data_IF_741691088506
#
_entry.id   IF_741691088506
#
_cell.length_a   1.000
_cell.length_b   1.000
_cell.length_c   1.000
_cell.angle_alpha   90.00
_cell.angle_beta   90.00
_cell.angle_gamma   90.00
#
_symmetry.space_group_name_H-M   'P 1'
#
loop_
_entity.id
_entity.type
_entity.pdbx_description
1 polymer ?
#
# COMPACT_ATOMS: atom_id res chain seq x y z
N UNK A 1 -17.70 -6.96 3.42
CA UNK A 1 -16.17 -6.44 2.34
C UNK A 1 -15.26 -6.87 3.49
N UNK A 2 -13.90 -7.19 2.62
CA UNK A 2 -12.66 -7.36 3.52
C UNK A 2 -11.36 -6.71 2.98
N UNK A 3 -10.72 -5.93 3.42
CA UNK A 3 -9.41 -4.84 3.19
C UNK A 3 -8.27 -5.87 3.91
N UNK A 4 -7.56 -5.70 3.21
CA UNK A 4 -5.71 -5.82 3.55
C UNK A 4 -4.98 -5.13 3.32
N UNK A 5 -4.46 -4.28 4.11
CA UNK A 5 -3.36 -2.89 3.63
C UNK A 5 -2.27 -3.32 4.18
N UNK A 6 -0.86 -3.51 3.58
CA UNK A 6 -0.05 -3.53 3.66
C UNK A 6 0.13 -4.86 4.84
N UNK A 7 0.81 -5.87 4.61
CA UNK A 7 0.88 -7.49 5.71
C UNK A 7 0.43 -7.74 7.26
N UNK A 8 0.51 -6.40 8.09
CA UNK A 8 -0.03 -6.44 9.16
C UNK A 8 -1.52 -6.20 9.72
N UNK A 9 -2.30 -6.01 8.82
CA UNK A 9 -3.74 -5.20 9.32
C UNK A 9 -4.64 -5.72 8.52
N UNK A 10 -6.04 -6.45 8.91
CA UNK A 10 -7.12 -6.38 7.99
C UNK A 10 -8.54 -6.08 9.04
N UNK A 11 -8.91 -5.10 7.96
CA UNK A 11 -10.09 -4.30 8.38
C UNK A 11 -11.53 -5.48 8.08
N UNK A 12 -12.19 -5.45 8.63
CA UNK A 12 -13.42 -6.43 7.90
C UNK A 12 -14.65 -6.12 8.57
N UNK A 13 -15.89 -5.94 7.72
CA UNK A 13 -17.19 -5.49 7.81
C UNK A 13 -17.46 -6.12 8.87
N UNK A 14 -18.83 -5.47 9.70
CA UNK A 14 -19.22 -6.58 10.93
C UNK A 14 -20.03 -7.29 10.82
N UNK A 15 -21.06 -7.87 9.71
CA UNK A 15 -21.49 -8.88 9.13
C UNK A 15 -20.55 -9.93 9.15
N UNK A 16 -19.87 -9.94 8.65
CA UNK A 16 -18.32 -10.81 8.23
C UNK A 16 -17.43 -11.06 9.04
N UNK A 17 -16.93 -10.43 10.36
CA UNK A 17 -16.10 -10.33 11.12
C UNK A 17 -16.33 -11.74 11.83
N UNK A 18 -16.93 -12.03 12.74
CA UNK A 18 -16.80 -13.07 13.29
C UNK A 18 -16.87 -14.29 12.72
N UNK A 19 -17.45 -14.45 11.73
CA UNK A 19 -17.10 -15.40 10.69
C UNK A 19 -15.37 -15.73 10.34
N UNK A 20 -15.23 -14.62 10.20
CA UNK A 20 -13.97 -14.68 9.30
C UNK A 20 -12.85 -15.27 10.57
N UNK A 21 -12.90 -14.02 11.71
CA UNK A 21 -11.76 -14.03 13.06
C UNK A 21 -11.71 -15.69 13.32
N UNK A 22 -13.39 -16.51 13.41
CA UNK A 22 -13.52 -17.77 13.96
C UNK A 22 -12.41 -18.79 12.72
N UNK A 23 -12.53 -18.67 11.41
CA UNK A 23 -11.99 -19.32 10.48
C UNK A 23 -10.17 -19.05 10.59
N UNK A 24 -10.29 -17.64 10.96
CA UNK A 24 -8.55 -17.44 10.48
C UNK A 24 -7.68 -17.62 12.11
N UNK A 25 -8.48 -17.80 12.86
CA UNK A 25 -8.34 -18.31 14.09
C UNK A 25 -7.92 -19.57 14.41
N UNK A 26 -8.54 -20.46 14.30
CA UNK A 26 -8.80 -21.99 13.79
C UNK A 26 -7.55 -22.26 12.83
N UNK A 27 -7.19 -21.72 11.84
CA UNK A 27 -6.43 -21.92 10.77
C UNK A 27 -4.97 -21.65 11.12
N UNK A 28 -4.55 -20.29 11.93
CA UNK A 28 -3.73 -20.07 12.51
C UNK A 28 -3.04 -20.98 13.55
N UNK A 29 -3.98 -21.52 14.55
CA UNK A 29 -3.80 -22.18 15.54
C UNK A 29 -3.37 -23.57 15.03
N UNK A 30 -3.06 -24.29 14.03
CA UNK A 30 -2.62 -24.91 13.29
C UNK A 30 -0.74 -24.97 12.86
N UNK A 31 -0.83 -23.43 12.29
CA UNK A 31 0.45 -23.19 12.43
C UNK A 31 1.59 -23.03 13.14
N UNK A 32 2.91 -23.26 12.89
CA UNK A 32 3.73 -23.48 14.17
C UNK A 32 5.39 -23.06 13.53
N UNK A 33 5.57 -22.19 14.12
CA UNK A 33 7.29 -22.12 13.66
C UNK A 33 8.60 -22.82 14.09
N UNK A 34 8.79 -23.17 13.03
CA UNK A 34 10.09 -24.32 13.43
C UNK A 34 9.63 -25.52 12.03
N UNK A 35 8.03 -25.68 12.10
CA UNK A 35 7.57 -26.45 11.32
C UNK A 35 6.67 -25.94 10.22
N UNK A 36 6.34 -25.03 9.59
CA UNK A 36 5.60 -24.54 8.84
C UNK A 36 6.69 -23.52 7.82
N UNK A 37 7.00 -22.56 9.25
CA UNK A 37 7.84 -21.74 8.73
C UNK A 37 9.03 -21.32 9.00
N UNK A 38 9.97 -20.40 8.93
CA UNK A 38 11.42 -20.70 9.53
C UNK A 38 11.50 -19.82 10.50
N UNK A 39 12.73 -19.41 11.09
CA UNK A 39 12.79 -18.46 12.63
C UNK A 39 12.82 -17.08 11.80
N UNK A 40 13.11 -16.30 12.97
CA UNK A 40 13.22 -14.75 12.30
C UNK A 40 14.63 -14.13 11.80
N UNK A 41 14.82 -14.23 10.75
CA UNK A 41 16.12 -14.05 10.05
C UNK A 41 17.46 -12.80 10.68
N UNK A 42 16.61 -12.23 11.05
CA UNK A 42 16.97 -10.66 12.04
C UNK A 42 16.68 -10.30 13.47
N UNK A 43 17.74 -10.74 14.31
CA UNK A 43 17.28 -10.61 16.15
C UNK A 43 16.43 -9.19 16.28
N UNK A 44 16.81 -7.75 15.58
CA UNK A 44 16.15 -6.81 15.85
C UNK A 44 15.08 -6.33 15.60
N UNK A 45 14.53 -7.41 14.39
CA UNK A 45 13.07 -7.59 14.00
C UNK A 45 12.23 -8.59 15.08
N UNK A 46 13.08 -9.11 16.09
CA UNK A 46 11.88 -9.31 17.19
C UNK A 46 11.67 -8.93 18.05
N UNK A 47 12.70 -7.60 18.72
CA UNK A 47 12.29 -6.11 19.53
C UNK A 47 11.43 -5.22 19.11
N UNK A 48 10.94 -5.06 17.07
CA UNK A 48 9.88 -4.34 16.68
C UNK A 48 8.60 -5.45 16.75
N UNK A 49 8.84 -7.00 16.65
CA UNK A 49 7.52 -7.52 16.56
C UNK A 49 7.13 -7.64 18.14
N UNK A 50 8.09 -7.66 19.21
CA UNK A 50 7.57 -7.81 20.96
C UNK A 50 7.02 -6.00 20.84
N UNK A 51 7.53 -4.74 20.74
CA UNK A 51 7.11 -3.86 20.78
C UNK A 51 5.82 -3.71 19.98
N UNK A 52 5.76 -3.80 19.10
CA UNK A 52 4.38 -3.63 18.48
C UNK A 52 2.97 -4.58 19.19
N UNK A 53 3.29 -6.01 19.08
CA UNK A 53 2.67 -7.07 20.31
C UNK A 53 2.60 -6.44 21.42
N UNK A 54 3.20 -5.56 22.06
CA UNK A 54 3.11 -5.04 23.77
C UNK A 54 2.43 -3.79 23.81
N UNK A 55 2.57 -3.22 22.57
CA UNK A 55 1.94 -1.35 22.47
C UNK A 55 0.34 -1.86 22.09
N UNK A 56 0.31 -3.00 21.22
CA UNK A 56 -1.25 -3.05 20.49
C UNK A 56 -2.12 -3.66 22.34
N UNK A 57 -1.44 -4.90 23.07
CA UNK A 57 -1.71 -5.19 24.16
C UNK A 57 -2.79 -4.52 25.42
N UNK A 58 -1.31 -3.39 25.46
CA UNK A 58 -1.57 -2.18 26.32
C UNK A 58 -2.17 -0.89 26.19
N UNK A 59 -2.57 -1.42 24.99
CA UNK A 59 -4.09 -0.15 23.92
C UNK A 59 -5.44 -0.65 24.29
N UNK A 60 -5.37 -2.12 24.57
CA UNK A 60 -6.66 -2.77 24.92
C UNK A 60 -7.04 -3.69 23.92
N UNK A 61 -6.18 -4.07 23.05
CA UNK A 61 -6.26 -5.43 22.01
C UNK A 61 -6.54 -7.06 22.63
N UNK A 62 -7.28 -7.55 22.04
CA UNK A 62 -7.95 -8.37 22.30
C UNK A 62 -7.39 -9.85 21.43
N UNK A 63 -5.97 -10.46 22.63
CA UNK A 63 -5.16 -11.07 21.80
C UNK A 63 -6.58 -12.76 21.69
N UNK A 64 -6.02 -13.38 20.07
CA UNK A 64 -7.34 -14.32 19.76
C UNK A 64 -6.57 -15.31 19.58
N UNK A 65 -5.22 -15.22 18.89
CA UNK A 65 -4.31 -16.12 19.02
C UNK A 65 -2.87 -16.04 19.64
N UNK A 66 -2.09 -16.62 20.19
CA UNK A 66 -0.62 -16.25 20.68
C UNK A 66 -0.77 -14.95 21.72
N UNK A 67 0.36 -14.18 22.26
CA UNK A 67 0.29 -13.20 22.11
C UNK A 67 2.21 -12.65 22.41
N UNK A 68 2.50 -11.95 23.96
CA UNK A 68 4.01 -11.93 24.06
C UNK A 68 4.83 -13.41 24.36
N UNK A 69 3.73 -14.49 25.23
CA UNK A 69 4.12 -15.76 24.92
C UNK A 69 4.56 -16.54 23.83
N UNK A 70 3.87 -15.99 22.67
CA UNK A 70 4.22 -16.38 21.49
C UNK A 70 5.71 -16.05 20.82
N UNK A 71 6.22 -15.13 21.46
CA UNK A 71 7.75 -14.65 21.21
C UNK A 71 8.38 -15.43 21.69
N UNK A 72 9.44 -16.20 21.16
CA UNK A 72 10.33 -17.03 21.62
C UNK A 72 11.79 -17.39 20.38
N UNK A 73 12.35 -16.41 21.37
CA UNK A 73 13.82 -16.16 19.82
C UNK A 73 14.18 -17.19 19.74
N UNK A 74 14.60 -17.60 18.37
CA UNK A 74 14.45 -16.95 17.01
C UNK A 74 13.39 -17.35 16.77
N UNK A 75 12.23 -17.75 17.14
CA UNK A 75 10.85 -18.34 16.90
C UNK A 75 10.11 -17.55 16.96
N UNK A 76 8.72 -17.04 16.16
CA UNK A 76 7.52 -16.38 17.09
C UNK A 76 6.74 -17.13 16.37
N UNK A 77 5.76 -17.60 17.21
CA UNK A 77 4.60 -18.40 16.68
C UNK A 77 3.37 -17.51 16.08
N UNK A 78 2.41 -17.46 15.20
CA UNK A 78 1.07 -16.75 15.20
C UNK A 78 0.21 -16.00 16.00
N UNK A 79 0.38 -14.64 15.76
CA UNK A 79 -0.37 -13.85 16.69
C UNK A 79 -1.23 -13.20 15.78
N UNK A 80 -2.70 -13.24 16.56
CA UNK A 80 -3.47 -12.08 15.67
C UNK A 80 -4.16 -11.45 17.39
N UNK A 81 -4.33 -9.99 17.22
CA UNK A 81 -4.57 -9.20 18.18
C UNK A 81 -6.00 -8.70 17.44
N UNK A 82 -7.21 -8.23 17.96
CA UNK A 82 -8.34 -7.66 17.57
C UNK A 82 -8.71 -6.66 17.88
N UNK A 83 -9.15 -5.12 17.77
CA UNK A 83 -9.52 -4.23 18.31
C UNK A 83 -8.70 -3.28 18.93
N UNK A 84 -7.74 -3.28 17.80
CA UNK A 84 -6.14 -2.30 18.69
C UNK A 84 -6.55 -0.87 17.74
N UNK A 85 -6.67 0.10 18.30
CA UNK A 85 -6.62 1.41 18.01
C UNK A 85 -5.88 2.07 17.00
N UNK A 86 -6.41 2.58 16.32
CA UNK A 86 -5.93 2.70 14.78
C UNK A 86 -4.53 4.00 14.80
N UNK A 87 -4.22 4.51 16.13
CA UNK A 87 -3.30 4.87 16.35
C UNK A 87 -1.84 4.31 17.12
N UNK A 88 -2.21 2.97 16.89
CA UNK A 88 -0.83 2.31 17.62
C UNK A 88 0.00 2.01 16.36
N UNK A 89 1.27 2.08 17.07
CA UNK A 89 2.17 1.25 16.58
C UNK A 89 2.21 0.21 15.58
N UNK A 90 1.06 -0.94 16.06
CA UNK A 90 1.52 -2.35 15.27
C UNK A 90 0.28 -2.17 14.33
N UNK A 91 -0.48 -1.29 14.05
CA UNK A 91 -1.33 -0.54 12.69
C UNK A 91 -0.59 0.26 11.80
N UNK A 92 -0.19 1.54 12.47
CA UNK A 92 0.33 2.22 11.84
C UNK A 92 2.08 2.34 10.85
N UNK A 93 2.49 1.24 11.86
CA UNK A 93 4.10 0.39 11.36
C UNK A 93 3.83 -0.88 10.82
N UNK A 94 4.85 -1.16 9.88
CA UNK A 94 5.43 -2.39 9.01
C UNK A 94 5.53 -3.39 10.07
N UNK A 95 5.09 -4.19 10.59
CA UNK A 95 5.33 -5.67 11.56
C UNK A 95 5.86 -6.60 10.93
N UNK A 96 7.09 -6.59 10.44
CA UNK A 96 7.51 -7.92 9.26
C UNK A 96 7.73 -9.00 10.81
N UNK A 97 6.39 -10.14 9.98
CA UNK A 97 6.72 -11.11 11.00
C UNK A 97 5.27 -11.97 11.13
N UNK A 98 4.92 -12.73 11.94
CA UNK A 98 3.27 -13.58 12.05
C UNK A 98 2.26 -12.74 12.81
N UNK A 99 2.41 -11.70 12.72
CA UNK A 99 1.33 -10.83 13.56
C UNK A 99 -0.02 -10.29 12.57
N UNK A 100 -0.95 -10.60 12.65
CA UNK A 100 -2.23 -9.98 12.39
C UNK A 100 -2.69 -9.16 12.96
N UNK A 101 -3.15 -7.99 12.52
CA UNK A 101 -4.31 -7.25 13.69
C UNK A 101 -5.36 -7.02 12.96
N UNK A 102 -6.58 -7.21 13.79
CA UNK A 102 -7.72 -7.19 12.83
C UNK A 102 -8.54 -6.09 13.26
N UNK A 103 -8.83 -5.32 13.20
CA UNK A 103 -10.29 -4.40 13.24
C UNK A 103 -11.86 -4.40 12.00
N UNK A 104 -12.60 -4.04 13.41
CA UNK A 104 -14.01 -4.44 12.85
C UNK A 104 -14.46 -2.46 12.02
N UNK A 105 -15.47 -2.84 11.23
CA UNK A 105 -15.68 -1.54 10.28
C UNK A 105 -16.82 -1.30 9.95
N UNK A 106 -17.68 -0.80 10.05
CA UNK A 106 -19.09 -0.73 9.63
C UNK A 106 -19.39 -0.45 8.53
N UNK A 107 -18.82 0.35 7.98
CA UNK A 107 -18.79 0.68 6.32
C UNK A 107 -17.81 0.28 5.95
N UNK A 108 -18.06 0.27 4.25
CA UNK A 108 -17.44 -0.16 3.24
C UNK A 108 -16.31 1.85 3.08
N UNK A 109 -16.82 2.75 3.73
CA UNK A 109 -16.17 3.95 3.36
C UNK A 109 -15.62 3.99 4.83
N UNK A 110 -15.83 3.84 6.26
CA UNK A 110 -14.80 3.52 6.96
C UNK A 110 -13.49 2.40 6.74
N UNK A 111 -13.83 1.62 5.99
CA UNK A 111 -12.66 0.32 5.62
C UNK A 111 -11.70 1.21 4.93
N UNK A 112 -12.16 2.47 3.94
CA UNK A 112 -11.40 2.65 2.97
C UNK A 112 -10.58 4.05 3.44
N UNK A 113 -11.62 4.86 4.59
CA UNK A 113 -11.10 5.50 5.46
C UNK A 113 -9.58 4.95 6.05
N UNK A 114 -9.77 3.84 6.66
CA UNK A 114 -8.60 3.16 7.61
C UNK A 114 -7.77 2.75 7.20
N UNK A 115 -7.67 1.91 6.08
CA UNK A 115 -6.95 1.72 4.50
C UNK A 115 -6.14 2.85 4.15
N UNK A 116 -6.04 3.90 4.18
CA UNK A 116 -5.80 4.80 3.66
C UNK A 116 -5.04 5.55 4.47
N UNK A 117 -5.20 5.59 5.72
CA UNK A 117 -5.00 6.51 6.73
C UNK A 117 -3.36 5.80 7.37
N UNK A 118 -2.81 4.89 6.43
CA UNK A 118 -1.12 4.79 6.95
C UNK A 118 0.41 5.81 6.28
N UNK A 119 1.24 5.93 6.23
CA UNK A 119 2.00 6.81 5.27
C UNK A 119 2.36 5.60 4.50
N UNK A 120 2.02 4.04 4.14
CA UNK A 120 2.43 3.35 3.43
C UNK A 120 1.47 2.99 2.69
N UNK A 121 1.87 2.40 1.26
CA UNK A 121 0.74 1.98 -0.13
C UNK A 121 1.25 0.97 -0.63
N UNK A 122 2.04 0.03 -0.10
CA UNK A 122 2.85 -1.20 -1.32
C UNK A 122 1.39 -1.67 -1.99
N UNK A 123 0.66 -2.66 -1.26
CA UNK A 123 -0.51 -3.74 -1.81
C UNK A 123 -1.64 -3.41 -0.75
N UNK A 124 -3.16 -3.59 -1.35
CA UNK A 124 -3.89 -3.90 -1.00
C UNK A 124 -4.78 -5.45 -1.70
N UNK A 125 -5.74 -6.03 -0.72
CA UNK A 125 -6.15 -7.09 -1.16
C UNK A 125 -7.59 -6.75 -0.62
N UNK A 126 -9.13 -6.66 -1.77
CA UNK A 126 -10.37 -6.74 -1.03
C UNK A 126 -10.77 -7.77 -1.90
N UNK A 127 -11.76 -8.41 -0.75
CA UNK A 127 -12.33 -9.54 -0.65
C UNK A 127 -14.13 -9.21 -0.88
N UNK A 128 -14.55 -8.81 -2.25
CA UNK A 128 -16.23 -8.80 -2.29
C UNK A 128 -16.57 -9.33 -3.61
N UNK A 129 -18.02 -9.69 -3.79
CA UNK A 129 -18.52 -10.65 -4.77
C UNK A 129 -18.72 -9.41 -5.29
N UNK A 130 -19.38 -8.31 -5.68
CA UNK A 130 -19.71 -7.22 -6.18
C UNK A 130 -19.14 -5.56 -5.95
N UNK A 131 -18.96 -5.42 -4.75
CA UNK A 131 -18.09 -3.93 -4.75
C UNK A 131 -16.73 -3.82 -4.83
N UNK A 132 -15.91 -4.97 -5.36
CA UNK A 132 -14.23 -4.92 -5.18
C UNK A 132 -13.43 -3.60 -6.11
N UNK A 133 -13.81 -3.99 -7.27
CA UNK A 133 -13.92 -2.75 -8.23
C UNK A 133 -13.88 -1.43 -7.71
N UNK A 134 -14.88 -1.08 -7.43
CA UNK A 134 -15.37 0.13 -6.83
C UNK A 134 -14.73 1.03 -5.73
N UNK A 135 -14.36 -0.26 -4.76
CA UNK A 135 -12.99 0.18 -3.51
C UNK A 135 -11.59 -0.18 -3.98
N UNK A 136 -11.44 -0.82 -4.80
CA UNK A 136 -10.26 -0.75 -5.22
C UNK A 136 -9.47 0.65 -5.74
N UNK A 137 -10.29 1.02 -6.07
CA UNK A 137 -10.51 2.77 -6.89
C UNK A 137 -9.96 3.85 -5.99
N UNK A 138 -10.23 3.86 -4.86
CA UNK A 138 -10.62 4.21 -3.46
C UNK A 138 -8.98 4.24 -2.83
N UNK A 139 -8.53 3.00 -2.77
CA UNK A 139 -7.72 2.77 -1.90
C UNK A 139 -5.87 3.84 -2.41
N UNK A 140 -5.33 4.18 -1.73
CA UNK A 140 -4.07 4.73 -1.58
C UNK A 140 -2.93 3.47 -1.82
N UNK A 141 -3.10 2.70 -2.80
CA UNK A 141 -2.33 2.01 -2.90
C UNK A 141 -1.50 1.49 -3.84
N UNK A 142 -0.12 1.27 -4.27
CA UNK A 142 0.43 0.70 -5.83
C UNK A 142 -0.06 -0.37 -6.62
N UNK A 143 -0.58 -1.29 -5.53
CA UNK A 143 -1.12 -2.17 -5.72
C UNK A 143 -2.26 -3.06 -5.39
N UNK A 144 -2.92 -3.43 -6.10
CA UNK A 144 -4.35 -4.05 -5.21
C UNK A 144 -4.90 -5.21 -6.44
N UNK A 145 -5.15 -6.41 -5.37
CA UNK A 145 -5.65 -7.47 -5.72
C UNK A 145 -7.09 -7.68 -5.35
N UNK A 146 -8.20 -7.90 -6.16
CA UNK A 146 -9.68 -8.64 -5.73
C UNK A 146 -9.85 -10.32 -6.03
N UNK A 147 -10.06 -10.78 -4.45
CA UNK A 147 -10.32 -12.10 -4.32
C UNK A 147 -9.05 -13.10 -4.69
N UNK A 148 -8.01 -12.51 -4.00
CA UNK A 148 -6.46 -12.89 -3.81
C UNK A 148 -5.44 -12.17 -3.42
N UNK A 149 -4.86 -12.53 -2.39
CA UNK A 149 -3.75 -12.03 -1.80
C UNK A 149 -2.82 -11.53 -2.42
N UNK A 150 -2.30 -12.11 -3.22
CA UNK A 150 -0.91 -11.61 -3.94
C UNK A 150 -0.96 -11.82 -5.67
N UNK A 151 -2.34 -11.74 -5.99
CA UNK A 151 -2.46 -11.72 -7.39
C UNK A 151 -1.47 -11.27 -8.14
N UNK A 152 -1.12 -9.62 -7.71
CA UNK A 152 -0.49 -8.77 -8.97
C UNK A 152 1.16 -9.32 -8.52
N UNK A 153 1.32 -9.82 -7.74
CA UNK A 153 2.64 -10.19 -7.82
C UNK A 153 3.07 -11.48 -8.56
N UNK A 154 2.65 -12.16 -8.87
CA UNK A 154 2.54 -13.20 -10.06
C UNK A 154 2.76 -12.72 -11.75
N UNK A 155 2.35 -11.71 -11.94
CA UNK A 155 2.05 -11.28 -13.54
C UNK A 155 2.88 -10.10 -13.59
N UNK A 156 3.85 -10.53 -14.57
CA UNK A 156 4.85 -10.04 -15.14
C UNK A 156 4.43 -8.69 -15.60
N UNK A 157 3.55 -8.47 -16.15
CA UNK A 157 3.22 -7.32 -17.34
C UNK A 157 2.37 -6.24 -16.56
N UNK A 158 1.89 -6.24 -15.42
CA UNK A 158 1.50 -5.63 -14.13
C UNK A 158 2.47 -5.01 -13.50
N UNK A 159 2.43 -3.30 -13.46
CA UNK A 159 3.87 -2.96 -12.34
C UNK A 159 3.99 -3.22 -11.16
N UNK A 160 4.73 -3.34 -10.36
CA UNK A 160 5.02 -3.75 -8.95
C UNK A 160 5.69 -2.55 -8.41
N UNK A 161 4.86 -1.89 -6.95
CA UNK A 161 5.61 -1.02 -6.56
C UNK A 161 4.58 -0.45 -5.42
N UNK A 162 5.39 0.72 -4.72
CA UNK A 162 4.30 1.10 -4.00
C UNK A 162 4.30 2.74 -4.01
N UNK A 163 3.17 3.01 -3.27
CA UNK A 163 3.22 4.74 -3.26
C UNK A 163 3.48 5.27 -1.67
N UNK A 164 4.09 6.56 -1.08
CA UNK A 164 4.29 7.24 -0.15
C UNK A 164 5.77 6.18 0.48
N UNK A 165 5.51 5.92 2.00
CA UNK A 165 6.96 5.39 2.68
C UNK A 165 7.11 4.36 2.11
N UNK A 166 5.91 3.25 1.66
CA UNK A 166 6.44 1.82 0.72
C UNK A 166 7.40 2.35 -0.90
N UNK A 167 7.57 3.47 -1.17
CA UNK A 167 8.18 3.73 -2.04
C UNK A 167 7.77 4.62 -3.61
N UNK A 168 8.54 4.73 -4.46
CA UNK A 168 7.84 5.10 -5.58
C UNK A 168 8.27 4.23 -6.81
N UNK A 169 9.22 4.14 -6.99
CA UNK A 169 9.90 3.41 -8.23
C UNK A 169 8.70 1.92 -8.81
N UNK A 170 8.70 1.67 -9.63
CA UNK A 170 8.43 0.50 -10.10
C UNK A 170 9.18 -0.60 -10.69
N UNK A 171 8.72 -2.10 -10.33
CA UNK A 171 9.13 -3.08 -11.21
C UNK A 171 8.20 -3.62 -12.36
N UNK A 172 8.68 -4.82 -13.07
CA UNK A 172 7.30 -5.18 -13.84
C UNK A 172 6.90 -4.21 -14.71
N UNK A 173 6.38 -4.71 -15.86
CA UNK A 173 5.83 -4.09 -17.11
C UNK A 173 6.60 -2.88 -18.08
N UNK A 174 6.19 -2.28 -18.33
CA UNK A 174 6.47 -1.08 -19.26
C UNK A 174 7.63 -0.36 -18.42
N UNK A 175 6.81 0.36 -17.25
CA UNK A 175 7.10 0.93 -16.72
C UNK A 175 7.76 0.68 -15.22
N UNK A 176 8.29 -0.59 -15.16
CA UNK A 176 9.84 -1.00 -14.61
C UNK A 176 10.91 -0.89 -15.97
N UNK A 177 10.74 -1.21 -16.51
CA UNK A 177 11.65 -1.22 -17.79
C UNK A 177 12.03 0.31 -18.27
N UNK A 178 11.41 1.58 -17.95
CA UNK A 178 11.27 2.67 -18.16
C UNK A 178 12.37 3.41 -16.99
N UNK A 179 12.12 2.85 -15.67
CA UNK A 179 13.07 3.02 -14.57
C UNK A 179 14.73 2.99 -14.56
N UNK A 180 15.26 1.92 -15.78
CA UNK A 180 16.26 1.77 -16.42
C UNK A 180 16.90 2.71 -17.76
N UNK A 181 15.70 3.49 -18.00
CA UNK A 181 16.03 4.62 -19.14
C UNK A 181 15.79 5.95 -18.26
N UNK A 182 16.15 6.98 -19.40
CA UNK A 182 16.07 7.95 -19.44
C UNK A 182 15.49 8.76 -20.66
N UNK A 183 14.21 9.42 -20.37
CA UNK A 183 13.64 10.29 -21.38
C UNK A 183 14.67 11.25 -21.81
N UNK A 184 14.50 11.08 -23.28
CA UNK A 184 15.73 12.05 -24.41
C UNK A 184 14.33 12.84 -25.03
N UNK A 185 14.25 14.09 -25.02
CA UNK A 185 13.27 15.22 -26.12
C UNK A 185 14.33 15.60 -27.12
N UNK A 186 13.98 15.37 -28.46
CA UNK A 186 14.86 15.96 -29.54
C UNK A 186 13.68 16.79 -30.29
N UNK A 187 13.64 18.30 -30.36
CA UNK A 187 12.61 19.06 -30.88
C UNK A 187 13.52 19.68 -32.40
N UNK A 188 12.67 19.58 -33.30
CA UNK A 188 13.48 20.22 -34.76
C UNK A 188 12.25 20.94 -34.95
N UNK A 189 12.63 22.11 -35.83
CA UNK A 189 11.50 22.67 -36.39
C UNK A 189 11.54 22.29 -38.08
N UNK A 190 9.99 21.80 -37.95
CA UNK A 190 9.51 21.22 -39.60
C UNK A 190 9.96 22.44 -40.60
N UNK A 191 9.39 23.91 -39.93
CA UNK A 191 9.87 24.95 -40.97
C UNK A 191 10.48 25.45 -40.48
N UNK A 192 11.54 26.75 -40.67
CA UNK A 192 12.07 28.37 -40.29
C UNK A 192 10.96 28.69 -39.95
N UNK A 193 11.07 29.27 -38.96
CA UNK A 193 9.97 30.52 -38.21
C UNK A 193 10.36 31.70 -38.69
N UNK A 194 9.63 32.13 -39.13
CA UNK A 194 9.60 33.78 -39.88
C UNK A 194 9.60 34.47 -38.52
N UNK A 195 8.97 34.16 -37.13
CA UNK A 195 9.39 34.95 -35.99
C UNK A 195 10.46 34.21 -35.07
N UNK A 196 11.69 35.09 -35.05
CA UNK A 196 12.45 34.58 -33.84
C UNK A 196 12.52 34.86 -32.77
N UNK A 197 11.60 33.83 -31.72
CA UNK A 197 11.25 33.99 -30.46
C UNK A 197 12.25 34.31 -29.21
N UNK A 198 13.08 33.52 -29.79
CA UNK A 198 14.67 33.84 -28.48
C UNK A 198 15.86 34.38 -29.22
N UNK A 199 15.28 35.60 -30.35
CA UNK A 199 16.04 36.67 -30.47
C UNK A 199 15.98 38.08 -29.65
N UNK A 200 17.45 38.31 -29.00
CA UNK A 200 17.49 39.89 -28.23
C UNK A 200 17.13 40.80 -29.18
N UNK A 201 16.84 41.12 -30.65
CA UNK A 201 16.76 42.13 -31.24
C UNK A 201 15.20 41.63 -31.64
N UNK A 202 14.16 41.27 -30.63
CA UNK A 202 12.93 41.95 -30.69
C UNK A 202 12.96 42.88 -30.42
N UNK A 203 11.32 44.34 -31.23
CA UNK A 203 11.08 45.48 -31.06
C UNK A 203 9.56 44.99 -30.49
N UNK A 204 9.07 46.07 -30.28
CA UNK A 204 7.99 46.28 -29.18
C UNK A 204 6.57 45.62 -30.55
N UNK A 205 6.60 45.80 -31.75
CA UNK A 205 5.69 45.59 -32.68
C UNK A 205 6.10 43.37 -32.44
N UNK A 206 6.74 43.07 -32.55
CA UNK A 206 7.03 41.55 -32.13
C UNK A 206 6.37 40.93 -31.02
N UNK A 207 6.73 41.94 -30.28
CA UNK A 207 6.22 41.90 -28.73
C UNK A 207 4.46 41.70 -28.52
N UNK A 208 4.02 42.84 -28.90
CA UNK A 208 2.47 42.71 -29.28
C UNK A 208 1.87 41.54 -30.25
N UNK A 209 2.57 41.10 -31.28
CA UNK A 209 1.97 40.06 -32.05
C UNK A 209 2.07 39.19 -31.37
N UNK A 210 3.03 38.20 -30.61
CA UNK A 210 3.25 37.25 -29.61
C UNK A 210 2.66 37.26 -28.81
N UNK A 211 2.24 38.29 -28.47
CA UNK A 211 1.21 37.94 -27.10
C UNK A 211 -0.18 38.34 -27.25
N UNK A 212 -0.57 38.42 -28.94
CA UNK A 212 -1.85 38.62 -29.40
C UNK A 212 -2.07 37.13 -29.62
N UNK A 213 -1.24 36.53 -30.48
CA UNK A 213 -0.88 35.31 -30.56
C UNK A 213 -1.05 34.05 -29.47
N UNK A 214 -0.20 34.24 -28.50
CA UNK A 214 -0.72 33.56 -26.98
C UNK A 214 -2.06 33.36 -26.81
N UNK A 215 -2.65 34.88 -26.55
CA UNK A 215 -4.11 35.41 -26.10
C UNK A 215 -5.12 34.62 -27.22
N UNK A 216 -4.84 34.34 -28.16
CA UNK A 216 -5.60 33.53 -29.12
C UNK A 216 -5.32 32.19 -29.05
N UNK A 217 -4.57 31.30 -28.96
CA UNK A 217 -3.71 30.17 -28.81
C UNK A 217 -4.13 29.29 -27.28
N UNK A 218 -4.09 30.22 -26.01
CA UNK A 218 -4.38 29.77 -24.77
C UNK A 218 -5.26 30.51 -23.93
N UNK A 219 -6.24 31.69 -24.35
CA UNK A 219 -7.41 32.25 -24.18
C UNK A 219 -8.59 31.76 -24.73
#
# INVERSE_FOLDING_TARGET
>A
TRFKCDWSSDVCSSDLADEFIRIITAQAGLLSAGVHYGAMTMPSQIDVITKHVEDALAAGGSPLVGGREAIQAPYVQPIIIAEVPENNSAVQEETFGPVLIINRVKSDEEAIEKANATSYGLGASVWSKRKGKKIAQKLRTGMISINSVLGFAGVSSVPFGGVGDSGYGRIHGPEGLKEFTFARSIAAPRFRSPLQLTSFRRGPKTDALIARLIRLLHG
#
